data_IF_723024153746
#
_entry.id   IF_723024153746
#
_cell.length_a   1.000
_cell.length_b   1.000
_cell.length_c   1.000
_cell.angle_alpha   90.00
_cell.angle_beta   90.00
_cell.angle_gamma   90.00
#
_symmetry.space_group_name_H-M   'P 1'
#
loop_
_entity.id
_entity.type
_entity.pdbx_description
1 polymer ?
#
# COMPACT_ATOMS: atom_id res chain seq x y z
N UNK A 1 5.46 -19.45 25.62
CA UNK A 1 4.62 -18.52 24.56
C UNK A 1 4.68 -16.87 25.74
N UNK A 2 4.50 -16.00 24.83
CA UNK A 2 4.38 -14.53 25.92
C UNK A 2 2.64 -14.36 25.75
N UNK A 3 2.68 -13.16 26.06
CA UNK A 3 1.07 -12.67 26.65
C UNK A 3 0.13 -12.65 25.42
N UNK A 4 0.59 -12.94 24.02
CA UNK A 4 0.33 -13.00 23.08
C UNK A 4 -0.30 -14.09 22.38
N UNK A 5 0.12 -15.01 22.88
CA UNK A 5 0.44 -16.45 22.54
C UNK A 5 1.28 -16.94 21.65
N UNK A 6 2.17 -15.78 21.00
CA UNK A 6 3.80 -16.04 20.06
C UNK A 6 4.26 -17.45 20.68
N UNK A 7 5.32 -17.76 20.16
CA UNK A 7 5.83 -19.17 20.66
C UNK A 7 7.58 -18.79 20.05
N UNK A 8 8.06 -19.04 20.68
CA UNK A 8 10.01 -19.43 19.99
C UNK A 8 10.13 -21.16 20.70
N UNK A 9 11.31 -21.25 19.56
CA UNK A 9 11.72 -22.47 19.70
C UNK A 9 13.16 -22.28 20.31
N UNK A 10 13.67 -23.08 20.89
CA UNK A 10 15.56 -23.24 21.89
C UNK A 10 15.54 -24.34 21.33
N UNK A 11 16.68 -24.87 20.48
CA UNK A 11 17.53 -26.64 20.47
C UNK A 11 17.72 -26.54 22.29
N UNK A 12 17.63 -28.19 22.15
CA UNK A 12 17.63 -28.60 23.60
C UNK A 12 19.08 -28.89 24.00
N UNK A 13 19.68 -29.02 22.46
CA UNK A 13 21.33 -29.25 23.27
C UNK A 13 22.23 -28.13 23.21
N UNK A 14 21.63 -26.63 22.47
CA UNK A 14 22.14 -25.63 23.23
C UNK A 14 21.59 -24.77 23.92
N UNK A 15 20.38 -24.66 23.89
CA UNK A 15 19.50 -23.78 24.36
C UNK A 15 19.65 -22.59 23.91
N UNK A 16 20.44 -22.13 22.21
CA UNK A 16 20.13 -21.34 21.75
C UNK A 16 18.55 -21.00 20.38
N UNK A 17 18.09 -19.63 20.30
CA UNK A 17 16.46 -19.65 20.18
C UNK A 17 17.12 -19.78 18.53
N UNK A 18 15.79 -20.41 17.80
CA UNK A 18 15.44 -20.84 16.34
C UNK A 18 15.53 -19.25 15.84
N UNK A 19 15.73 -19.00 14.21
CA UNK A 19 15.13 -17.90 13.82
C UNK A 19 15.79 -18.57 12.44
N UNK A 20 14.63 -18.09 12.08
CA UNK A 20 14.83 -18.23 10.36
C UNK A 20 14.34 -19.75 10.12
N UNK A 21 14.81 -20.45 8.99
CA UNK A 21 13.85 -21.69 8.33
C UNK A 21 14.03 -22.69 9.67
N UNK A 22 13.57 -23.55 9.61
CA UNK A 22 13.61 -24.88 10.82
C UNK A 22 13.11 -25.95 10.09
N UNK A 23 13.61 -26.88 9.49
CA UNK A 23 12.99 -28.08 8.94
C UNK A 23 13.51 -29.36 9.94
N UNK A 24 12.17 -29.72 10.10
CA UNK A 24 12.18 -31.00 10.59
C UNK A 24 12.92 -32.45 9.89
N UNK A 25 13.32 -32.86 9.61
CA UNK A 25 13.39 -33.59 8.85
C UNK A 25 13.04 -34.94 9.15
N UNK A 26 12.53 -35.45 9.86
CA UNK A 26 11.98 -36.88 10.07
C UNK A 26 10.48 -36.71 10.40
N UNK A 27 9.55 -35.57 10.37
CA UNK A 27 8.44 -35.39 10.17
C UNK A 27 8.29 -34.86 8.57
N UNK A 28 9.43 -34.50 7.96
CA UNK A 28 9.16 -33.64 6.62
C UNK A 28 8.17 -32.43 6.93
N UNK A 29 8.35 -31.45 8.58
CA UNK A 29 7.60 -30.35 8.31
C UNK A 29 9.15 -29.09 8.62
N UNK A 30 8.43 -27.66 7.67
CA UNK A 30 9.00 -26.67 8.35
C UNK A 30 8.40 -25.52 8.81
N UNK A 31 8.86 -24.97 9.69
CA UNK A 31 8.88 -23.58 10.40
C UNK A 31 9.34 -22.15 9.74
N UNK A 32 8.62 -21.56 10.11
CA UNK A 32 9.88 -19.79 10.00
C UNK A 32 9.53 -19.29 11.40
N UNK A 33 10.85 -18.62 11.95
CA UNK A 33 10.97 -17.76 12.98
C UNK A 33 11.89 -16.59 12.59
N UNK A 34 10.55 -15.73 13.57
CA UNK A 34 11.06 -14.49 13.01
C UNK A 34 12.85 -13.80 13.13
N UNK A 35 13.47 -13.57 12.33
CA UNK A 35 14.94 -13.49 12.31
C UNK A 35 15.74 -12.53 13.36
N UNK A 36 14.58 -11.51 13.72
CA UNK A 36 14.96 -10.60 15.21
C UNK A 36 14.42 -10.53 16.40
N UNK A 37 13.14 -11.43 16.72
CA UNK A 37 12.60 -11.65 17.46
C UNK A 37 12.76 -13.46 18.06
N UNK A 38 12.70 -14.02 16.66
CA UNK A 38 12.48 -15.32 16.85
C UNK A 38 11.28 -16.22 17.35
N UNK A 39 10.26 -15.12 17.09
CA UNK A 39 8.48 -15.47 17.22
C UNK A 39 8.16 -16.57 16.06
N UNK A 40 7.61 -17.70 15.95
CA UNK A 40 7.29 -18.55 14.95
C UNK A 40 6.07 -17.71 14.32
N UNK A 41 6.12 -17.64 12.92
CA UNK A 41 5.05 -17.41 12.07
C UNK A 41 4.24 -18.44 11.56
N UNK A 42 3.03 -17.39 11.89
CA UNK A 42 1.67 -18.24 11.51
C UNK A 42 0.54 -17.61 10.64
N UNK A 43 -0.01 -17.81 9.53
CA UNK A 43 -1.16 -17.39 8.63
C UNK A 43 -0.04 -17.49 8.02
N UNK A 44 -0.35 -16.61 6.67
CA UNK A 44 -0.03 -15.74 5.55
C UNK A 44 1.06 -14.61 5.65
N UNK A 45 2.28 -15.38 5.47
CA UNK A 45 3.37 -14.22 5.67
C UNK A 45 4.37 -13.75 4.56
N UNK A 46 5.07 -13.36 4.34
CA UNK A 46 6.18 -12.64 3.27
C UNK A 46 7.14 -12.57 3.40
N UNK A 47 8.54 -13.66 3.29
CA UNK A 47 9.70 -14.17 3.36
C UNK A 47 10.86 -13.89 1.90
N UNK A 48 11.49 -13.30 2.20
CA UNK A 48 12.38 -12.62 1.05
C UNK A 48 11.84 -12.84 -0.45
N UNK A 49 10.89 -11.67 -0.36
CA UNK A 49 9.57 -11.85 -1.28
C UNK A 49 8.75 -12.52 -1.76
N UNK A 50 8.68 -13.49 -1.12
CA UNK A 50 7.47 -14.82 -1.76
C UNK A 50 6.77 -14.94 -0.48
N UNK A 51 5.58 -15.43 -0.84
CA UNK A 51 4.55 -15.23 0.10
C UNK A 51 4.73 -17.25 0.73
N UNK A 52 4.47 -17.27 2.00
CA UNK A 52 4.01 -18.81 2.47
C UNK A 52 3.00 -18.63 3.52
N UNK A 53 1.99 -19.91 3.74
CA UNK A 53 1.54 -19.71 4.80
C UNK A 53 1.68 -21.15 5.36
N UNK A 54 1.71 -20.66 7.03
CA UNK A 54 2.12 -21.36 8.00
C UNK A 54 0.71 -21.25 9.01
N UNK A 55 0.43 -23.05 9.17
CA UNK A 55 -0.48 -23.33 9.81
C UNK A 55 -0.57 -22.59 11.56
N UNK A 56 -2.34 -22.99 12.05
CA UNK A 56 -2.13 -22.23 13.48
C UNK A 56 -0.96 -22.93 14.47
N UNK A 57 -0.74 -24.45 14.06
CA UNK A 57 0.83 -24.89 14.98
C UNK A 57 2.15 -24.21 14.28
N UNK A 58 2.16 -23.50 13.50
CA UNK A 58 3.69 -23.12 12.61
C UNK A 58 4.06 -24.02 11.27
N UNK A 59 3.18 -24.93 11.34
CA UNK A 59 4.20 -25.88 10.53
C UNK A 59 3.78 -25.20 8.85
N UNK A 60 4.42 -24.81 7.81
CA UNK A 60 4.58 -24.61 6.81
C UNK A 60 3.11 -25.46 6.08
N UNK A 61 2.42 -24.63 5.42
CA UNK A 61 1.76 -25.88 3.98
C UNK A 61 2.41 -25.43 3.10
N UNK A 62 2.23 -27.04 2.08
CA UNK A 62 2.80 -27.71 0.69
C UNK A 62 1.54 -28.42 0.45
N UNK A 63 1.72 -28.59 -1.28
CA UNK A 63 1.19 -28.78 -2.16
C UNK A 63 -0.35 -29.04 -2.10
N UNK A 64 -0.89 -27.74 -1.39
CA UNK A 64 -2.35 -27.57 -0.78
C UNK A 64 -3.21 -26.38 -1.27
N UNK A 65 -4.42 -26.13 -0.78
CA UNK A 65 -4.80 -25.13 -1.33
C UNK A 65 -5.41 -24.34 0.29
N UNK A 66 -5.20 -22.87 0.40
CA UNK A 66 -5.46 -22.42 2.07
C UNK A 66 -6.54 -21.02 1.53
N UNK A 67 -7.89 -20.69 2.14
CA UNK A 67 -8.63 -19.51 1.91
C UNK A 67 -7.92 -19.10 3.61
N UNK A 68 -7.58 -17.14 2.93
CA UNK A 68 -7.20 -16.51 4.06
C UNK A 68 -8.15 -15.13 3.75
N UNK A 69 -8.84 -14.74 4.45
CA UNK A 69 -9.64 -13.45 4.11
C UNK A 69 -10.46 -13.23 2.40
N UNK A 70 -11.24 -14.88 2.47
CA UNK A 70 -11.79 -14.70 1.67
C UNK A 70 -11.03 -14.84 0.12
N UNK A 71 -9.90 -14.79 0.09
CA UNK A 71 -8.50 -15.03 -1.17
C UNK A 71 -8.12 -16.44 -1.00
N UNK A 72 -8.32 -17.53 -2.02
CA UNK A 72 -7.71 -18.89 -2.45
C UNK A 72 -6.47 -18.62 -2.70
N UNK A 73 -5.85 -19.41 -1.60
CA UNK A 73 -3.88 -19.30 -2.59
C UNK A 73 -3.62 -20.89 -3.00
N UNK A 74 -3.38 -21.43 -3.72
CA UNK A 74 -2.44 -22.36 -4.09
C UNK A 74 -1.18 -22.24 -3.30
N UNK A 75 -0.84 -23.33 -2.46
CA UNK A 75 0.46 -23.45 -2.31
C UNK A 75 1.44 -24.81 -2.99
N UNK A 76 2.37 -24.56 -2.93
CA UNK A 76 3.28 -25.33 -4.25
C UNK A 76 3.76 -26.05 -3.27
N UNK A 77 4.35 -27.28 -3.75
CA UNK A 77 5.73 -28.37 -3.33
C UNK A 77 6.50 -27.85 -2.13
N UNK A 78 7.01 -26.71 -2.66
CA UNK A 78 7.83 -25.81 -2.16
C UNK A 78 7.23 -24.40 -0.96
N UNK A 79 6.16 -24.69 -0.61
CA UNK A 79 5.71 -24.08 -0.07
C UNK A 79 4.71 -22.80 0.13
N UNK A 80 5.52 -22.10 -1.42
CA UNK A 80 5.10 -20.74 -2.29
C UNK A 80 4.06 -20.68 -2.23
N UNK A 81 2.74 -19.60 -1.59
CA UNK A 81 1.49 -19.27 -1.79
C UNK A 81 1.69 -18.59 -3.14
N UNK A 82 0.94 -18.91 -3.99
CA UNK A 82 0.24 -18.40 -5.24
C UNK A 82 -1.50 -17.53 -5.23
N UNK A 83 -1.52 -16.39 -4.60
CA UNK A 83 -3.10 -16.42 -4.79
C UNK A 83 -3.90 -16.80 -6.27
N UNK A 84 -4.76 -17.65 -5.99
CA UNK A 84 -6.00 -18.01 -6.97
C UNK A 84 -6.57 -17.01 -7.54
N UNK A 85 -5.89 -16.02 -8.75
CA UNK A 85 -6.87 -14.94 -8.61
C UNK A 85 -8.13 -15.94 -9.74
N UNK A 86 -8.98 -16.26 -8.88
CA UNK A 86 -10.69 -16.01 -9.41
C UNK A 86 -10.52 -14.55 -10.03
N UNK A 87 -10.69 -14.39 -11.27
CA UNK A 87 -10.32 -13.62 -12.15
C UNK A 87 -11.98 -12.47 -11.24
N UNK A 88 -11.23 -10.76 -10.93
CA UNK A 88 -12.22 -10.78 -9.65
C UNK A 88 -13.32 -10.43 -10.51
N UNK A 89 -14.69 -10.58 -10.25
CA UNK A 89 -15.82 -10.59 -10.59
C UNK A 89 -16.14 -8.97 -11.27
N UNK A 90 -16.05 -8.89 -12.44
CA UNK A 90 -15.31 -7.31 -12.58
C UNK A 90 -17.07 -6.67 -13.40
N UNK A 91 -17.94 -7.06 -12.27
CA UNK A 91 -19.02 -5.80 -12.83
C UNK A 91 -18.94 -4.65 -13.00
N UNK A 92 -19.05 -4.47 -14.71
CA UNK A 92 -19.04 -3.31 -15.49
C UNK A 92 -19.90 -2.49 -15.23
N UNK A 93 -20.52 -1.68 -14.47
CA UNK A 93 -21.99 -0.81 -15.09
C UNK A 93 -21.39 0.63 -14.98
N UNK A 94 -21.75 1.57 -16.05
CA UNK A 94 -21.08 2.31 -16.33
C UNK A 94 -19.65 2.90 -16.46
N UNK A 95 -19.00 2.28 -16.91
CA UNK A 95 -17.71 2.25 -17.24
C UNK A 95 -17.00 2.36 -16.31
N UNK A 96 -17.34 2.06 -14.95
CA UNK A 96 -16.56 1.69 -13.40
C UNK A 96 -15.86 -0.11 -13.24
N UNK A 97 -15.37 0.43 -12.83
CA UNK A 97 -14.66 -1.25 -12.46
C UNK A 97 -14.67 -1.23 -11.41
N UNK A 98 -15.31 -2.30 -10.42
CA UNK A 98 -15.38 -3.05 -9.16
C UNK A 98 -14.11 -4.24 -8.79
N UNK A 99 -13.03 -3.19 -8.23
CA UNK A 99 -12.24 -3.96 -7.54
C UNK A 99 -12.10 -4.63 -6.41
N UNK A 100 -11.77 -5.90 -6.02
CA UNK A 100 -11.90 -6.88 -4.92
C UNK A 100 -10.35 -6.42 -4.30
N UNK A 101 -10.18 -5.78 -3.05
CA UNK A 101 -8.98 -5.52 -2.20
C UNK A 101 -8.73 -6.85 -0.90
N UNK A 102 -7.77 -7.71 -1.22
CA UNK A 102 -7.92 -8.75 -0.66
C UNK A 102 -7.12 -8.69 1.08
N UNK A 103 -6.44 -7.32 0.80
CA UNK A 103 -6.12 -6.81 2.17
C UNK A 103 -7.29 -6.46 2.91
N UNK A 104 -7.92 -5.44 2.45
CA UNK A 104 -8.84 -4.85 3.31
C UNK A 104 -10.27 -5.93 3.14
N UNK A 105 -10.44 -6.96 2.39
CA UNK A 105 -11.28 -7.48 2.81
C UNK A 105 -12.81 -6.93 1.80
N UNK A 106 -13.24 -5.75 0.98
CA UNK A 106 -13.46 -5.20 0.18
C UNK A 106 -13.53 -4.72 -1.18
N UNK A 107 -14.95 -4.40 -1.74
CA UNK A 107 -14.89 -3.96 -3.57
C UNK A 107 -14.81 -2.39 -3.40
N UNK A 108 -13.98 -1.89 -4.15
CA UNK A 108 -13.78 -0.43 -4.50
C UNK A 108 -13.97 -0.27 -5.73
N UNK A 109 -14.51 0.81 -5.88
CA UNK A 109 -15.27 1.15 -7.44
C UNK A 109 -13.75 2.19 -7.89
N UNK A 110 -13.40 1.70 -8.83
CA UNK A 110 -12.18 2.54 -9.94
C UNK A 110 -12.46 3.32 -11.21
N UNK A 111 -12.19 3.81 -11.45
CA UNK A 111 -12.35 3.91 -13.37
C UNK A 111 -12.02 3.39 -13.87
N UNK A 112 -12.55 3.42 -15.01
CA UNK A 112 -12.56 2.20 -16.42
C UNK A 112 -10.96 2.43 -17.02
N UNK A 113 -10.20 3.66 -17.31
CA UNK A 113 -8.79 3.66 -17.05
C UNK A 113 -7.74 2.80 -16.00
N UNK A 114 -8.47 1.94 -14.67
CA UNK A 114 -7.88 1.16 -14.22
C UNK A 114 -7.54 0.26 -14.77
N UNK A 115 -8.39 -0.57 -15.78
CA UNK A 115 -7.15 -1.46 -16.88
C UNK A 115 -6.87 -0.99 -17.58
N UNK A 116 -7.60 -0.21 -18.73
CA UNK A 116 -6.63 0.30 -20.14
C UNK A 116 -5.16 0.93 -19.37
N UNK A 117 -5.04 0.94 -18.45
CA UNK A 117 -3.53 1.94 -17.67
C UNK A 117 -2.24 1.18 -18.70
N UNK A 118 -1.45 1.85 -19.08
CA UNK A 118 -0.70 0.98 -19.97
C UNK A 118 0.46 0.15 -19.25
N UNK A 119 0.37 0.32 -18.02
CA UNK A 119 0.95 -0.32 -16.47
C UNK A 119 0.57 -1.38 -16.19
N UNK A 120 -1.02 -1.75 -16.18
CA UNK A 120 -1.96 -2.46 -15.62
C UNK A 120 -1.86 -3.85 -16.81
N UNK A 121 -2.19 -3.66 -17.39
CA UNK A 121 -2.21 -4.31 -18.47
C UNK A 121 -1.08 -5.59 -18.71
N UNK A 122 0.49 -4.58 -18.49
CA UNK A 122 1.26 -5.53 -19.23
C UNK A 122 2.32 -5.74 -17.70
N UNK A 123 1.79 -5.31 -16.37
CA UNK A 123 2.82 -5.30 -15.50
C UNK A 123 4.01 -4.58 -15.25
N UNK A 124 4.14 -3.93 -16.34
CA UNK A 124 5.49 -2.73 -16.76
C UNK A 124 5.32 -1.73 -16.18
N UNK A 125 4.52 -0.66 -15.55
CA UNK A 125 4.43 -0.22 -14.45
C UNK A 125 4.83 -0.26 -12.77
N UNK A 126 5.91 0.46 -12.11
CA UNK A 126 6.10 0.21 -11.61
C UNK A 126 5.08 1.25 -10.01
N UNK A 127 5.01 0.96 -9.01
CA UNK A 127 4.55 1.49 -7.94
C UNK A 127 5.34 3.18 -7.95
N UNK A 128 6.82 2.84 -8.07
CA UNK A 128 7.53 4.06 -8.30
C UNK A 128 7.12 5.21 -9.06
N UNK A 129 6.66 4.30 -10.50
CA UNK A 129 6.74 5.25 -11.78
C UNK A 129 5.10 5.98 -11.42
N UNK A 130 4.48 5.04 -11.30
CA UNK A 130 2.91 5.21 -11.25
C UNK A 130 2.86 7.03 -9.81
N UNK A 131 3.47 6.14 -8.82
CA UNK A 131 3.97 7.61 -7.90
C UNK A 131 4.24 8.76 -8.48
N UNK A 132 5.67 8.87 -8.56
CA UNK A 132 6.08 10.00 -9.28
C UNK A 132 5.40 10.43 -10.83
N UNK A 133 4.58 9.76 -11.55
CA UNK A 133 3.54 10.56 -12.53
C UNK A 133 2.79 11.32 -12.06
N UNK A 134 1.92 10.83 -11.27
CA UNK A 134 1.36 11.52 -10.11
C UNK A 134 1.57 12.57 -9.22
N UNK A 135 2.78 12.64 -8.81
CA UNK A 135 3.17 13.67 -7.59
C UNK A 135 3.27 14.93 -8.83
N UNK A 136 4.29 14.55 -9.87
CA UNK A 136 4.63 15.71 -10.85
C UNK A 136 3.24 16.02 -11.49
N UNK A 137 2.09 15.33 -11.79
CA UNK A 137 0.73 16.02 -12.20
C UNK A 137 0.21 17.20 -11.44
N UNK A 138 0.23 16.65 -9.72
CA UNK A 138 -0.10 16.94 -9.07
C UNK A 138 -0.03 18.58 -8.52
N UNK A 139 1.58 18.67 -8.24
CA UNK A 139 2.45 19.07 -7.70
C UNK A 139 3.91 19.04 -8.30
N UNK A 140 3.87 19.30 -9.57
CA UNK A 140 5.21 19.62 -10.46
C UNK A 140 5.42 21.03 -9.90
N UNK A 141 5.15 22.29 -9.67
CA UNK A 141 4.87 23.83 -9.57
C UNK A 141 5.68 23.62 -7.94
N UNK A 142 5.44 22.93 -7.14
CA UNK A 142 5.29 23.03 -5.51
C UNK A 142 7.10 22.08 -5.39
N UNK A 143 7.99 22.25 -6.47
CA UNK A 143 9.25 21.45 -6.26
C UNK A 143 8.97 19.88 -5.82
N UNK A 144 10.23 19.25 -5.06
CA UNK A 144 10.49 18.07 -4.87
C UNK A 144 9.41 17.79 -3.35
N UNK A 145 9.43 19.21 -2.88
CA UNK A 145 9.12 18.12 -1.08
C UNK A 145 7.35 18.92 -1.53
N UNK A 146 6.96 19.44 -2.39
CA UNK A 146 5.27 19.19 -2.45
C UNK A 146 4.89 18.08 -3.09
N UNK A 147 6.17 17.50 -3.87
CA UNK A 147 5.61 16.23 -5.15
C UNK A 147 5.79 15.50 -3.61
N UNK A 148 6.35 15.08 -2.96
CA UNK A 148 6.81 14.25 -1.64
C UNK A 148 5.84 14.06 -0.87
N UNK A 149 5.63 15.19 -0.50
CA UNK A 149 3.68 15.31 0.33
C UNK A 149 3.10 14.62 -0.34
N UNK A 150 2.41 15.10 -1.40
CA UNK A 150 1.10 14.59 -2.46
C UNK A 150 1.39 12.41 -2.44
N UNK A 151 3.30 12.71 -2.68
CA UNK A 151 2.89 10.98 -2.23
C UNK A 151 2.72 10.00 -1.00
N UNK A 152 3.48 10.70 -0.12
CA UNK A 152 3.04 10.75 1.42
C UNK A 152 1.60 10.46 1.62
N UNK A 153 0.59 11.13 1.07
CA UNK A 153 -0.84 11.17 1.47
C UNK A 153 -1.43 9.97 0.53
N UNK A 154 -0.85 9.80 -0.22
CA UNK A 154 -1.08 8.39 -1.46
C UNK A 154 -1.05 6.98 -0.35
N UNK A 155 0.46 7.23 -0.25
CA UNK A 155 0.61 6.34 0.14
C UNK A 155 -0.01 5.99 2.27
N UNK A 156 0.38 7.26 2.60
CA UNK A 156 -0.88 7.37 4.21
C UNK A 156 -2.20 6.07 3.73
N UNK A 157 -3.00 6.82 2.88
CA UNK A 157 -4.29 6.19 2.48
C UNK A 157 -4.26 4.48 2.57
N UNK A 158 -2.91 4.07 1.88
CA UNK A 158 -2.82 2.45 1.65
C UNK A 158 -2.80 2.20 2.82
N UNK A 159 -2.86 2.57 4.32
CA UNK A 159 -3.11 1.79 6.07
C UNK A 159 -3.86 2.41 6.42
N UNK A 160 -4.73 3.43 5.94
CA UNK A 160 -5.80 3.50 6.49
C UNK A 160 -6.56 2.77 7.55
N UNK A 161 -7.04 2.76 8.72
CA UNK A 161 -7.25 1.47 9.81
C UNK A 161 -8.88 1.58 9.99
N UNK A 162 -10.17 2.30 8.89
CA UNK A 162 -11.11 2.06 8.93
C UNK A 162 -11.66 1.49 7.23
N UNK A 163 -9.90 1.36 6.32
CA UNK A 163 -10.47 0.82 5.25
C UNK A 163 -11.04 1.78 4.10
N UNK A 164 -11.61 3.02 4.50
CA UNK A 164 -11.81 4.10 3.70
C UNK A 164 -11.11 3.55 2.55
N UNK A 165 -10.17 3.51 1.98
CA UNK A 165 -9.10 3.09 0.68
C UNK A 165 -8.44 2.18 0.36
N UNK A 166 -8.49 1.63 -0.95
CA UNK A 166 -7.44 0.70 -1.36
C UNK A 166 -5.87 0.43 -0.61
N UNK A 167 -6.15 -0.89 -0.42
CA UNK A 167 -4.46 -1.06 0.16
C UNK A 167 -3.31 -0.76 -0.84
N UNK A 168 -3.50 -0.83 -2.02
CA UNK A 168 -2.18 -0.04 -2.77
C UNK A 168 -2.25 1.11 -3.14
N UNK A 169 -0.76 1.42 -3.38
CA UNK A 169 -0.75 2.94 -4.51
C UNK A 169 -1.76 2.69 -5.74
N UNK A 170 -1.69 2.03 -6.58
CA UNK A 170 -2.19 1.80 -7.57
C UNK A 170 -4.10 2.29 -7.08
N UNK A 171 -4.36 1.57 -6.12
CA UNK A 171 -5.92 1.24 -5.88
C UNK A 171 -6.57 2.87 -5.29
N UNK A 172 -5.64 3.61 -4.63
CA UNK A 172 -5.62 4.31 -4.28
C UNK A 172 -5.66 5.53 -5.32
N UNK A 173 -4.93 5.63 -6.46
CA UNK A 173 -4.71 6.50 -7.18
C UNK A 173 -6.11 6.39 -8.67
N UNK A 174 -6.52 5.58 -8.75
CA UNK A 174 -7.40 5.14 -9.23
C UNK A 174 -9.03 4.49 -8.88
N UNK A 175 -8.70 5.10 -7.68
CA UNK A 175 -10.50 5.31 -7.01
C UNK A 175 -11.41 6.22 -7.17
N UNK A 176 -12.45 5.88 -7.47
CA UNK A 176 -13.77 6.67 -7.47
C UNK A 176 -14.00 7.67 -6.07
N UNK A 177 -14.26 8.34 -5.73
CA UNK A 177 -15.13 9.43 -4.87
C UNK A 177 -16.03 8.32 -4.39
N UNK A 178 -16.10 7.43 -3.50
CA UNK A 178 -17.46 6.79 -3.16
C UNK A 178 -18.42 6.10 -4.32
N UNK A 179 -19.20 6.34 -4.25
CA UNK A 179 -20.23 5.20 -5.15
C UNK A 179 -20.28 6.09 -6.39
N UNK A 180 -19.35 7.42 -6.55
CA UNK A 180 -19.97 8.05 -8.18
C UNK A 180 -18.60 7.76 -9.00
N UNK A 181 -18.71 7.99 -10.08
CA UNK A 181 -18.21 8.06 -11.25
C UNK A 181 -16.58 9.20 -11.08
N UNK A 182 -16.91 9.69 -10.38
CA UNK A 182 -15.73 11.36 -10.48
C UNK A 182 -14.42 10.44 -9.79
N UNK A 183 -13.41 10.72 -10.00
CA UNK A 183 -11.98 10.00 -9.95
C UNK A 183 -11.07 10.75 -8.27
N UNK A 184 -10.41 10.21 -7.56
CA UNK A 184 -10.73 10.85 -6.20
C UNK A 184 -9.09 12.13 -6.64
N UNK A 185 -8.22 12.14 -7.76
CA UNK A 185 -7.48 12.63 -8.55
C UNK A 185 -7.54 13.16 -9.65
N UNK A 186 -7.83 14.87 -10.14
CA UNK A 186 -8.50 15.24 -11.27
C UNK A 186 -7.73 14.87 -12.04
N UNK A 187 -6.09 15.11 -12.24
CA UNK A 187 -5.47 14.26 -13.47
C UNK A 187 -5.45 13.16 -13.81
N UNK A 188 -6.65 12.00 -13.21
CA UNK A 188 -6.77 10.91 -14.04
C UNK A 188 -7.51 11.59 -14.54
N UNK A 189 -8.51 12.16 -14.42
CA UNK A 189 -10.08 12.23 -14.98
C UNK A 189 -9.65 13.17 -16.14
N UNK A 190 -8.71 14.27 -16.23
CA UNK A 190 -8.12 15.08 -17.45
C UNK A 190 -7.23 14.28 -18.20
N UNK A 191 -6.90 13.05 -17.87
CA UNK A 191 -5.53 12.86 -18.93
C UNK A 191 -4.10 13.08 -18.85
N UNK A 192 -4.26 14.00 -17.35
CA UNK A 192 -2.37 14.79 -17.30
C UNK A 192 -1.40 13.03 -16.90
N UNK A 193 -1.93 12.52 -16.02
CA UNK A 193 -1.79 11.38 -15.48
C UNK A 193 -0.92 10.09 -16.47
N UNK A 194 -1.99 9.99 -17.27
CA UNK A 194 -1.86 8.84 -18.86
C UNK A 194 -1.09 9.77 -19.46
N UNK A 195 -0.93 10.82 -19.91
CA UNK A 195 0.08 11.54 -20.87
C UNK A 195 1.64 11.21 -20.23
N UNK A 196 2.02 11.77 -18.90
CA UNK A 196 3.33 11.37 -18.57
C UNK A 196 3.62 9.98 -18.52
N UNK A 197 2.41 9.17 -17.84
CA UNK A 197 3.18 7.25 -17.82
C UNK A 197 3.39 7.03 -19.48
N UNK A 198 2.87 7.65 -20.89
CA UNK A 198 3.12 7.29 -21.79
C UNK A 198 4.86 7.91 -22.14
N UNK A 199 5.29 9.04 -21.63
CA UNK A 199 6.47 9.85 -22.27
C UNK A 199 7.21 10.59 -21.40
N UNK A 200 8.01 10.85 -21.78
CA UNK A 200 8.70 11.91 -20.73
C UNK A 200 7.98 13.31 -20.22
N UNK A 201 8.43 13.87 -19.20
CA UNK A 201 7.61 14.60 -18.42
C UNK A 201 8.47 15.95 -17.92
N UNK A 202 7.89 17.24 -17.79
CA UNK A 202 9.16 18.29 -17.24
C UNK A 202 9.19 17.57 -15.67
N UNK A 203 10.17 17.80 -14.81
CA UNK A 203 11.10 17.41 -13.35
C UNK A 203 10.94 15.69 -13.23
N UNK A 204 10.71 15.53 -14.31
CA UNK A 204 10.56 13.64 -14.11
C UNK A 204 11.67 13.11 -12.44
N UNK A 205 12.97 13.66 -13.37
CA UNK A 205 14.04 13.27 -12.08
C UNK A 205 14.10 13.51 -10.87
N UNK A 206 13.34 14.67 -10.83
CA UNK A 206 12.70 15.46 -9.34
C UNK A 206 11.69 14.16 -8.87
N UNK A 207 10.55 13.91 -9.60
CA UNK A 207 9.39 13.69 -9.33
C UNK A 207 9.40 11.72 -8.86
N UNK A 208 10.38 11.48 -9.50
CA UNK A 208 11.04 10.04 -9.25
C UNK A 208 12.22 9.62 -7.72
N UNK A 209 12.92 11.00 -7.53
CA UNK A 209 13.20 11.07 -6.53
C UNK A 209 12.55 11.31 -5.29
N UNK A 210 11.31 12.10 -5.25
CA UNK A 210 10.48 12.34 -4.51
C UNK A 210 9.78 11.59 -4.12
N UNK A 211 9.13 10.82 -5.00
CA UNK A 211 8.62 9.24 -4.81
C UNK A 211 9.22 8.13 -4.17
N UNK A 212 10.33 7.67 -4.43
CA UNK A 212 11.40 7.63 -3.68
C UNK A 212 12.22 7.91 -1.89
N UNK A 213 11.85 9.21 -1.99
CA UNK A 213 11.79 9.36 -0.36
C UNK A 213 10.99 9.48 0.30
N UNK A 214 9.87 9.86 -0.39
CA UNK A 214 8.35 9.39 0.02
C UNK A 214 8.09 7.69 0.47
N UNK A 215 8.35 7.26 -0.39
CA UNK A 215 8.18 5.47 -0.07
C UNK A 215 9.44 5.32 0.77
N UNK A 216 10.44 5.59 1.15
CA UNK A 216 11.57 5.08 1.98
C UNK A 216 10.87 5.70 3.28
N UNK A 217 10.85 7.10 3.70
CA UNK A 217 10.21 7.37 5.03
C UNK A 217 9.14 6.49 5.47
N UNK A 218 7.72 6.56 4.36
CA UNK A 218 6.43 5.56 4.77
C UNK A 218 6.94 4.48 4.97
N UNK A 219 7.70 3.20 4.53
CA UNK A 219 8.26 2.34 4.50
C UNK A 219 9.07 1.79 5.99
N UNK A 220 9.65 2.95 6.44
CA UNK A 220 10.23 3.18 7.60
C UNK A 220 9.46 3.04 8.82
N UNK A 221 8.22 4.22 8.46
CA UNK A 221 7.45 3.99 9.45
C UNK A 221 6.46 2.77 9.77
N UNK A 222 6.29 2.08 8.45
CA UNK A 222 5.39 0.76 8.71
C UNK A 222 6.11 -0.20 9.20
N UNK A 223 7.69 -0.23 9.35
CA UNK A 223 8.06 -0.97 9.72
C UNK A 223 8.79 -0.86 11.36
N UNK A 224 8.76 0.42 11.39
CA UNK A 224 9.54 0.62 12.96
C UNK A 224 8.96 1.52 13.57
N UNK A 225 7.30 2.11 13.28
CA UNK A 225 6.74 2.98 13.76
C UNK A 225 7.49 4.62 13.79
N UNK A 226 8.46 4.76 13.26
CA UNK A 226 9.13 5.89 13.04
C UNK A 226 8.07 6.81 12.48
N UNK A 227 8.46 7.98 13.35
CA UNK A 227 7.15 9.37 12.62
C UNK A 227 7.94 9.34 11.06
N UNK A 228 7.05 9.78 10.17
CA UNK A 228 6.92 10.12 8.90
C UNK A 228 7.30 11.74 8.51
N UNK A 229 8.83 12.08 8.81
CA UNK A 229 9.45 13.44 9.12
C UNK A 229 8.87 14.14 7.77
N UNK A 230 8.92 15.23 7.13
CA UNK A 230 8.84 15.64 6.05
C UNK A 230 9.97 17.23 6.05
N UNK A 231 10.92 17.48 5.22
CA UNK A 231 11.26 18.88 5.37
C UNK A 231 10.05 20.01 5.17
N UNK A 232 10.05 21.08 5.82
CA UNK A 232 9.06 22.20 4.96
C UNK A 232 7.58 21.77 5.77
N UNK A 233 7.37 20.96 6.42
CA UNK A 233 6.29 20.88 7.49
C UNK A 233 6.85 20.84 8.76
N UNK A 234 5.86 21.66 9.68
CA UNK A 234 5.97 21.65 11.36
C UNK A 234 5.76 20.24 11.84
N UNK A 235 4.58 19.32 11.53
CA UNK A 235 4.21 18.16 11.68
C UNK A 235 5.16 17.39 12.30
N UNK A 236 5.59 16.41 12.80
CA UNK A 236 6.46 15.58 13.11
C UNK A 236 6.54 14.16 12.79
N UNK A 237 4.87 14.11 12.61
CA UNK A 237 4.64 13.03 11.64
C UNK A 237 3.27 13.29 10.52
N UNK A 238 4.08 13.33 9.43
CA UNK A 238 3.03 13.83 8.61
C UNK A 238 2.14 12.26 8.46
N UNK A 239 1.28 12.59 8.71
CA UNK A 239 0.02 11.83 8.54
C UNK A 239 -1.49 12.44 7.42
N UNK A 240 -1.11 13.38 7.20
CA UNK A 240 -2.01 13.84 5.96
C UNK A 240 -2.68 12.99 4.58
N UNK A 241 -3.59 13.01 5.03
CA UNK A 241 -4.45 11.70 3.71
C UNK A 241 -4.86 12.26 1.95
N UNK A 242 -5.06 13.88 2.68
CA UNK A 242 -5.69 14.70 1.52
C UNK A 242 -5.20 16.02 1.28
N UNK A 243 -4.95 16.55 0.17
CA UNK A 243 -4.46 17.61 -0.18
C UNK A 243 -5.57 18.61 -0.98
N UNK A 244 -5.67 19.78 -1.23
CA UNK A 244 -6.40 20.49 -2.23
C UNK A 244 -5.17 22.13 -2.41
N UNK A 245 -5.28 22.67 -3.21
CA UNK A 245 -5.22 24.13 -3.87
C UNK A 245 -6.17 25.15 -2.79
N UNK A 246 -4.83 25.84 -2.07
CA UNK A 246 -5.51 26.38 -0.92
C UNK A 246 -6.48 27.22 -0.87
N UNK A 247 -6.85 28.13 -1.99
CA UNK A 247 -8.24 28.38 -2.27
C UNK A 247 -8.75 28.15 -2.53
N UNK A 248 -9.26 26.57 -2.89
CA UNK A 248 -10.56 25.69 -2.78
C UNK A 248 -10.47 25.07 -0.90
N UNK A 249 -9.67 24.94 -0.62
CA UNK A 249 -9.69 24.62 1.07
C UNK A 249 -10.48 25.90 1.72
N UNK A 250 -9.82 26.97 1.53
CA UNK A 250 -10.89 28.38 1.80
C UNK A 250 -12.35 28.48 1.57
N UNK A 251 -12.87 27.83 0.62
CA UNK A 251 -14.11 27.49 0.16
C UNK A 251 -14.56 26.56 0.97
N UNK A 252 -14.18 25.46 1.98
CA UNK A 252 -14.72 24.65 2.41
C UNK A 252 -15.46 25.44 3.43
N UNK A 253 -16.70 24.15 3.46
CA UNK A 253 -17.93 24.97 5.14
C UNK A 253 -16.86 25.08 6.33
N UNK A 254 -17.25 25.90 7.42
CA UNK A 254 -16.69 26.12 8.57
C UNK A 254 -16.36 25.07 9.27
N UNK A 255 -16.93 23.57 9.34
CA UNK A 255 -16.70 22.66 10.09
C UNK A 255 -15.24 21.81 9.90
N UNK A 256 -15.20 22.35 8.33
CA UNK A 256 -13.73 21.69 7.80
C UNK A 256 -12.54 22.64 8.60
N UNK A 257 -12.75 24.09 9.27
CA UNK A 257 -12.02 24.63 10.12
C UNK A 257 -11.47 23.98 11.11
N UNK A 258 -11.73 22.79 11.51
CA UNK A 258 -11.48 22.01 13.21
C UNK A 258 -10.62 20.69 12.87
N UNK A 259 -10.63 21.13 11.15
CA UNK A 259 -9.77 19.60 10.77
C UNK A 259 -8.39 20.16 11.00
N UNK A 260 -7.18 19.11 11.48
CA UNK A 260 -6.06 19.49 11.19
C UNK A 260 -5.26 19.38 10.00
N UNK A 261 -4.67 20.79 9.75
CA UNK A 261 -4.42 20.98 8.55
C UNK A 261 -2.70 21.81 8.50
N UNK A 262 -2.30 21.91 7.65
CA UNK A 262 -0.82 22.53 7.11
C UNK A 262 -0.72 22.72 6.05
N UNK A 263 -0.16 24.05 5.46
CA UNK A 263 -0.27 24.59 4.18
C UNK A 263 1.42 24.67 3.66
N UNK A 264 1.20 23.89 2.64
CA UNK A 264 3.07 24.42 1.97
C UNK A 264 2.64 25.03 0.61
N UNK A 265 3.39 26.20 0.00
CA UNK A 265 2.95 26.64 -0.71
C UNK A 265 1.08 26.92 -1.29
N UNK A 266 1.50 26.09 -2.84
CA UNK A 266 0.03 26.70 -2.92
C UNK A 266 -1.22 25.67 -2.42
N UNK A 267 -0.47 24.29 -2.01
CA UNK A 267 -1.25 23.13 -0.99
C UNK A 267 -1.77 23.66 0.17
N UNK A 268 -2.79 23.28 0.34
CA UNK A 268 -3.55 22.51 2.33
C UNK A 268 -3.05 21.23 2.49
N UNK A 269 -2.45 21.01 2.90
CA UNK A 269 -2.70 18.90 3.27
C UNK A 269 -3.28 19.07 4.77
N UNK A 270 -4.25 18.09 5.04
CA UNK A 270 -4.95 17.78 5.95
C UNK A 270 -5.87 16.32 6.28
N UNK A 271 -6.07 16.43 7.57
CA UNK A 271 -5.94 14.32 7.90
C UNK A 271 -7.27 13.79 7.47
N UNK A 272 -7.99 14.48 7.50
CA UNK A 272 -9.52 14.00 7.36
C UNK A 272 -10.83 15.04 6.05
N UNK A 273 -11.78 14.22 6.29
CA UNK A 273 -12.50 14.54 4.81
C UNK A 273 -14.27 14.84 6.22
N UNK A 274 -14.32 16.16 6.59
CA UNK A 274 -15.96 16.19 7.55
C UNK A 274 -16.84 16.67 6.77
#
# INVERSE_FOLDING_TARGET
KNSKGQKRYFYSNSGVMATGWLKNTSKNITYYFDTDTGYMYTGLNRISGKLYYFKSNGVMAVSTTVSVNGVTYSISATGVATAKTSKPNVNVSNGNVKVYDTTNSRYYTMVKEYKSHPGIANGKTTDEALLAALCEAEAGNQGKIGMEAVALCVLNRTIKSDKEFPSTIRGVIYENIGSSTTPQYSVVRDGALAKRLKGTFENRTLAYQAAREAMTIFNNYVKTGKARTLSGFKKKDFNYMYFMMNSAFKKQPLTFSKVEYEVYKDHTFFVDWV
#
